data_IF_002126029236
#
_entry.id   IF_002126029236
#
_cell.length_a   1.000
_cell.length_b   1.000
_cell.length_c   1.000
_cell.angle_alpha   90.00
_cell.angle_beta   90.00
_cell.angle_gamma   90.00
#
_symmetry.space_group_name_H-M   'P 1'
#
loop_
_entity.id
_entity.type
_entity.pdbx_description
1 polymer ?
#
# COMPACT_ATOMS: atom_id res chain seq x y z
N UNK A 1 -8.73 10.82 -21.40
CA UNK A 1 -8.33 10.88 -21.16
C UNK A 1 -8.15 9.98 -19.91
N UNK A 2 -8.55 9.58 -20.05
CA UNK A 2 -8.87 9.09 -18.17
C UNK A 2 -7.94 8.44 -18.44
N UNK A 3 -7.52 8.86 -17.40
CA UNK A 3 -6.96 8.04 -16.48
C UNK A 3 -7.14 6.93 -15.88
N UNK A 4 -7.00 6.06 -15.44
CA UNK A 4 -8.06 5.08 -14.69
C UNK A 4 -7.24 4.49 -13.42
N UNK A 5 -6.06 5.56 -13.27
CA UNK A 5 -4.83 5.07 -12.26
C UNK A 5 -5.68 5.00 -10.79
N UNK A 6 -5.41 3.98 -10.18
CA UNK A 6 -5.48 3.93 -8.88
C UNK A 6 -4.85 4.57 -8.01
N UNK A 7 -6.10 5.12 -7.32
CA UNK A 7 -5.14 5.94 -5.72
C UNK A 7 -5.38 5.71 -4.85
N UNK A 8 -4.26 5.96 -3.73
CA UNK A 8 -4.46 5.53 -2.36
C UNK A 8 -5.24 6.52 -1.22
N UNK A 9 -6.29 6.56 -0.77
CA UNK A 9 -7.34 7.48 -0.03
C UNK A 9 -6.03 8.08 0.61
N UNK A 10 -6.55 9.22 1.26
CA UNK A 10 -6.08 10.33 2.11
C UNK A 10 -5.35 9.63 3.48
N UNK A 11 -5.00 9.94 4.43
CA UNK A 11 -4.82 9.31 5.72
C UNK A 11 -3.67 9.58 6.14
N UNK A 12 -3.67 10.05 7.85
CA UNK A 12 -3.12 10.71 8.74
C UNK A 12 -2.50 12.06 8.24
N UNK A 13 -3.49 12.63 7.50
CA UNK A 13 -3.03 14.17 7.07
C UNK A 13 -2.54 14.30 6.07
N UNK A 14 -2.14 13.53 5.43
CA UNK A 14 -1.84 13.12 3.92
C UNK A 14 -2.80 13.22 2.83
N UNK A 15 -2.68 13.79 1.62
CA UNK A 15 -3.62 13.39 0.54
C UNK A 15 -3.34 12.34 -0.20
N UNK A 16 -4.54 12.12 -0.46
CA UNK A 16 -4.64 10.51 -1.60
C UNK A 16 -3.56 10.85 -2.50
N UNK A 17 -2.63 9.73 -2.49
CA UNK A 17 -1.95 9.30 -3.56
C UNK A 17 -2.09 8.62 -4.86
N UNK A 18 -1.31 8.82 -6.07
CA UNK A 18 -2.11 8.49 -7.30
C UNK A 18 -0.63 7.23 -7.57
N UNK A 19 -1.38 6.32 -8.17
CA UNK A 19 -0.15 4.90 -8.15
C UNK A 19 -0.14 4.55 -9.95
N UNK A 20 1.12 4.02 -10.35
CA UNK A 20 1.06 4.10 -11.83
C UNK A 20 0.51 3.08 -12.13
N UNK A 21 -0.26 1.93 -11.37
CA UNK A 21 -1.24 0.79 -11.82
C UNK A 21 -2.57 1.69 -12.44
N UNK A 22 -2.72 1.01 -13.50
CA UNK A 22 -4.30 0.92 -13.79
C UNK A 22 -5.16 0.16 -12.93
N UNK A 23 -6.82 0.64 -13.51
CA UNK A 23 -7.38 -0.38 -12.97
C UNK A 23 -7.81 -1.65 -12.29
N UNK A 24 -7.06 -2.10 -13.05
CA UNK A 24 -7.46 -3.49 -13.64
C UNK A 24 -6.49 -3.80 -12.25
N UNK A 25 -5.37 -3.26 -11.99
CA UNK A 25 -4.71 -3.82 -10.45
C UNK A 25 -4.97 -2.97 -9.01
N UNK A 26 -6.57 -2.37 -9.49
CA UNK A 26 -6.97 -1.77 -7.77
C UNK A 26 -6.86 -2.93 -6.80
N UNK A 27 -7.33 -4.35 -7.03
CA UNK A 27 -7.48 -5.15 -6.04
C UNK A 27 -6.19 -5.32 -5.60
N UNK A 28 -5.36 -5.59 -6.34
CA UNK A 28 -3.91 -5.55 -5.38
C UNK A 28 -3.42 -4.59 -4.76
N UNK A 29 -3.90 -3.28 -5.26
CA UNK A 29 -3.18 -1.88 -4.49
C UNK A 29 -3.57 -1.85 -3.53
N UNK A 30 -5.66 -2.62 -3.28
CA UNK A 30 -6.30 -1.85 -1.98
C UNK A 30 -5.94 -2.92 -0.79
N UNK A 31 -5.79 -4.10 -1.50
CA UNK A 31 -4.56 -5.24 -0.70
C UNK A 31 -3.96 -4.67 0.19
N UNK A 32 -2.74 -4.27 -0.69
CA UNK A 32 -1.44 -3.76 0.20
C UNK A 32 -1.55 -2.60 1.40
N UNK A 33 -3.19 -1.72 0.82
CA UNK A 33 -3.42 -0.71 1.55
C UNK A 33 -3.49 -1.30 2.91
N UNK A 34 -4.87 -1.97 2.47
CA UNK A 34 -5.07 -2.69 3.91
C UNK A 34 -4.20 -3.16 4.66
N UNK A 35 -3.47 -4.33 3.89
CA UNK A 35 -2.03 -5.22 5.11
C UNK A 35 -1.31 -4.33 5.66
N UNK A 36 -1.17 -3.23 5.33
CA UNK A 36 -0.10 -1.79 5.73
C UNK A 36 -0.62 -1.36 6.77
N UNK A 37 -2.60 -0.47 6.76
CA UNK A 37 -2.83 -0.64 7.66
C UNK A 37 -3.02 -1.23 8.60
N UNK A 38 -3.34 -2.58 8.79
CA UNK A 38 -3.51 -3.77 9.65
C UNK A 38 -2.21 -3.38 10.24
N UNK A 39 -0.84 -3.44 9.61
CA UNK A 39 0.32 -3.52 10.60
C UNK A 39 0.65 -2.23 11.50
N UNK A 40 0.23 -1.33 10.51
CA UNK A 40 0.61 -0.32 11.35
C UNK A 40 -0.56 0.22 12.65
N UNK A 41 -1.51 -0.32 12.64
CA UNK A 41 -2.66 -0.63 14.12
C UNK A 41 -1.86 -1.81 14.63
N UNK A 42 -1.17 -3.18 14.22
CA UNK A 42 -0.98 -3.95 15.13
C UNK A 42 0.33 -3.48 16.01
N UNK A 43 0.29 -3.75 17.70
CA UNK A 43 1.19 -3.38 18.43
C UNK A 43 2.10 -4.56 17.75
N UNK A 44 3.62 -4.25 18.14
CA UNK A 44 4.49 -6.08 17.97
C UNK A 44 5.70 -5.43 17.51
N UNK A 45 6.07 -6.82 17.68
CA UNK A 45 7.43 -6.43 16.91
C UNK A 45 7.58 -6.97 15.44
N UNK A 46 6.82 -7.48 14.78
CA UNK A 46 7.03 -7.61 13.70
C UNK A 46 7.77 -6.68 12.23
N UNK A 47 8.57 -6.84 12.16
CA UNK A 47 9.54 -6.05 11.29
C UNK A 47 8.84 -6.01 9.87
N UNK A 48 8.58 -4.59 9.44
CA UNK A 48 7.92 -3.99 8.47
C UNK A 48 8.21 -4.77 7.12
N UNK A 49 9.71 -4.94 6.59
CA UNK A 49 10.62 -5.71 6.01
C UNK A 49 10.04 -7.35 5.66
N UNK A 50 9.68 -7.72 6.93
CA UNK A 50 9.68 -9.34 7.07
C UNK A 50 7.44 -9.38 6.82
N UNK A 51 6.72 -8.23 7.29
CA UNK A 51 5.41 -8.30 6.96
C UNK A 51 5.21 -8.11 5.43
N UNK A 52 6.00 -7.39 4.68
CA UNK A 52 6.13 -6.99 3.48
C UNK A 52 5.92 -8.06 2.51
N UNK A 53 7.23 -8.48 2.76
CA UNK A 53 7.82 -9.80 1.87
C UNK A 53 6.78 -11.37 2.33
N UNK A 54 6.30 -11.18 3.13
CA UNK A 54 5.33 -12.26 3.08
C UNK A 54 3.80 -11.99 3.06
N UNK A 55 3.64 -10.76 2.89
CA UNK A 55 2.34 -11.00 2.08
C UNK A 55 2.51 -10.71 0.84
N UNK A 56 3.96 -10.43 0.12
CA UNK A 56 3.79 -10.11 -1.03
C UNK A 56 3.88 -11.68 -1.88
N UNK A 57 4.14 -12.88 -0.94
CA UNK A 57 4.27 -14.28 -1.86
C UNK A 57 2.69 -14.16 -1.54
N UNK A 58 1.82 -13.77 -1.24
CA UNK A 58 0.32 -14.41 -1.40
C UNK A 58 -0.31 -13.96 -2.67
N UNK A 59 0.26 -12.87 -3.21
CA UNK A 59 -0.02 -12.38 -4.46
C UNK A 59 0.54 -13.31 -5.78
N UNK A 60 0.07 -13.15 -6.97
CA UNK A 60 0.74 -14.07 -8.22
C UNK A 60 1.85 -12.95 -8.62
N UNK A 61 2.45 -13.79 -9.18
CA UNK A 61 4.20 -13.49 -9.32
C UNK A 61 3.79 -12.22 -10.60
N UNK A 62 4.59 -11.27 -10.64
CA UNK A 62 4.72 -10.43 -11.80
C UNK A 62 4.58 -9.08 -11.04
N UNK A 63 3.42 -7.80 -11.98
CA UNK A 63 3.18 -6.86 -11.62
C UNK A 63 1.81 -6.90 -10.53
N UNK A 64 1.47 -7.95 -10.26
CA UNK A 64 0.15 -7.86 -9.46
C UNK A 64 1.31 -7.76 -8.02
N UNK A 65 2.68 -8.45 -7.72
CA UNK A 65 3.13 -8.27 -6.50
C UNK A 65 3.71 -6.89 -6.20
N UNK A 66 4.09 -6.19 -7.24
CA UNK A 66 4.81 -4.95 -7.46
C UNK A 66 3.31 -3.60 -6.61
N UNK A 67 2.39 -4.18 -7.84
CA UNK A 67 0.94 -3.16 -7.53
C UNK A 67 0.69 -3.33 -5.85
N UNK A 68 0.94 -4.58 -5.50
CA UNK A 68 0.72 -4.65 -4.25
C UNK A 68 1.44 -4.23 -2.95
N UNK A 69 2.96 -4.42 -3.06
CA UNK A 69 3.88 -3.24 -2.84
C UNK A 69 3.59 -1.72 -2.50
N UNK A 70 2.88 -1.31 -3.79
CA UNK A 70 3.01 -0.23 -3.88
C UNK A 70 2.22 0.08 -2.85
N UNK A 71 1.06 -0.40 -2.98
CA UNK A 71 -0.43 -0.07 -2.00
C UNK A 71 0.31 -0.17 -0.56
N UNK A 72 0.88 -1.05 -0.20
CA UNK A 72 1.86 -1.06 1.01
C UNK A 72 2.35 0.18 1.69
N UNK A 73 3.78 -0.15 0.79
CA UNK A 73 4.62 1.19 0.96
C UNK A 73 3.91 2.41 0.74
N UNK A 74 3.45 2.61 0.28
CA UNK A 74 2.73 4.17 0.07
C UNK A 74 1.72 4.22 0.74
N UNK A 75 1.11 3.29 1.81
CA UNK A 75 0.30 3.65 3.15
C UNK A 75 1.20 4.07 4.11
N UNK A 76 2.29 3.19 3.89
CA UNK A 76 3.34 3.70 5.39
C UNK A 76 4.03 4.43 5.02
N UNK A 77 4.18 4.82 3.96
CA UNK A 77 5.01 6.39 3.85
C UNK A 77 3.92 8.18 4.09
N UNK A 78 2.49 7.54 3.92
CA UNK A 78 1.20 8.51 4.60
C UNK A 78 1.45 8.71 5.67
N UNK A 79 1.38 7.70 6.66
CA UNK A 79 1.93 7.61 8.57
C UNK A 79 2.95 8.04 8.31
N UNK A 80 4.22 7.72 8.00
CA UNK A 80 5.58 8.39 8.49
C UNK A 80 5.77 10.18 8.18
N UNK A 81 4.53 10.57 6.96
CA UNK A 81 4.87 11.95 6.48
C UNK A 81 3.67 12.54 7.45
N UNK A 82 2.88 12.27 7.23
CA UNK A 82 1.60 12.72 8.51
C UNK A 82 2.03 12.88 10.03
N UNK A 83 2.57 12.28 10.58
CA UNK A 83 2.71 12.23 11.71
C UNK A 83 4.46 12.82 12.35
N UNK A 84 4.75 13.54 11.22
CA UNK A 84 5.96 14.12 11.65
C UNK A 84 6.11 15.49 11.76
N UNK A 85 4.50 15.95 11.70
CA UNK A 85 4.27 17.12 11.80
C UNK A 85 4.31 17.90 13.75
#
# INVERSE_FOLDING_TARGET
MDENYVSIPAADGCPSLLTPWGSEFAPMVERGVQCAQTWLETPGDIPLWWELAQARKTCPAGESQDAFEAGFLLRVQQRLRGVSS
#
